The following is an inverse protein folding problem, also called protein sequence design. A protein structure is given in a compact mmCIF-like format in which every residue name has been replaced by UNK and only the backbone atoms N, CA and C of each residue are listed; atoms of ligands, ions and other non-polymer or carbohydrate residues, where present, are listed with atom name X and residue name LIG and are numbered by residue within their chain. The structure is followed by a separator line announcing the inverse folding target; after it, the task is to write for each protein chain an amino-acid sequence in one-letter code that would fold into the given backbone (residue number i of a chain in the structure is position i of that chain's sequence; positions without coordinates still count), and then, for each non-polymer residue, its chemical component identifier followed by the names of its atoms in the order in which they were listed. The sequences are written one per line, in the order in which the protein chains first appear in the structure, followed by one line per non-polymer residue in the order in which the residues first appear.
data_IF_455535833202
#
_entry.id   IF_455535833202
#
_cell.length_a   1.000
_cell.length_b   1.000
_cell.length_c   1.000
_cell.angle_alpha   90.00
_cell.angle_beta   90.00
_cell.angle_gamma   90.00
#
_symmetry.space_group_name_H-M   'P 1'
#
loop_
_entity.id
_entity.type
_entity.pdbx_description
1 polymer ?
#
# COMPACT_ATOMS: atom_id res chain seq x y z
N UNK A 1 34.75 -30.02 34.58
CA UNK A 1 35.01 -29.77 33.87
C UNK A 1 34.10 -28.30 33.06
N UNK A 2 32.52 -29.11 32.87
CA UNK A 2 31.49 -28.54 32.47
C UNK A 2 31.64 -27.16 33.04
N UNK A 3 31.20 -26.99 34.19
CA UNK A 3 30.94 -25.88 35.25
C UNK A 3 31.97 -24.57 34.89
N UNK A 4 33.33 -25.14 34.85
CA UNK A 4 34.18 -24.55 34.72
C UNK A 4 34.40 -23.78 33.11
N UNK A 5 34.04 -23.96 32.41
CA UNK A 5 34.14 -23.66 31.10
C UNK A 5 32.56 -22.39 30.97
N UNK A 6 31.71 -23.24 31.68
CA UNK A 6 30.34 -21.96 31.45
C UNK A 6 31.35 -20.90 32.33
N UNK A 7 31.50 -20.28 33.23
CA UNK A 7 32.31 -19.45 33.87
C UNK A 7 33.08 -18.50 32.86
N UNK A 8 34.60 -19.24 32.56
CA UNK A 8 35.01 -18.75 31.76
C UNK A 8 34.41 -17.86 30.55
N UNK A 9 33.42 -18.20 29.77
CA UNK A 9 32.44 -17.94 28.92
C UNK A 9 31.58 -16.47 29.39
N UNK A 10 31.08 -16.95 30.56
CA UNK A 10 30.36 -16.18 31.07
C UNK A 10 31.23 -14.66 31.31
N UNK A 11 32.69 -14.87 31.58
CA UNK A 11 33.75 -13.42 32.20
C UNK A 11 33.54 -12.93 30.88
N UNK A 12 34.17 -13.75 29.73
CA UNK A 12 34.31 -13.20 28.62
C UNK A 12 33.20 -12.26 27.72
N UNK A 13 31.83 -13.01 28.17
CA UNK A 13 30.54 -12.02 27.21
C UNK A 13 31.20 -10.48 28.13
N UNK A 14 31.08 -10.87 29.38
CA UNK A 14 30.87 -9.40 30.29
C UNK A 14 32.01 -8.39 29.94
N UNK A 15 33.10 -9.01 29.37
CA UNK A 15 34.30 -7.71 29.02
C UNK A 15 33.79 -6.94 27.38
N UNK A 16 32.85 -7.64 26.86
CA UNK A 16 32.68 -7.21 25.40
C UNK A 16 31.86 -5.75 25.60
N UNK A 17 30.92 -5.63 26.63
CA UNK A 17 30.22 -4.76 27.23
C UNK A 17 30.93 -3.52 27.48
N UNK A 18 32.26 -3.18 27.88
CA UNK A 18 32.70 -1.91 28.23
C UNK A 18 34.08 -1.21 27.33
N UNK A 19 34.05 -1.68 26.02
CA UNK A 19 34.73 -0.78 25.04
C UNK A 19 33.71 -0.45 23.98
N UNK A 20 32.80 0.37 24.04
CA UNK A 20 32.51 1.62 23.29
C UNK A 20 31.48 3.08 23.56
N UNK A 21 32.25 3.87 24.10
CA UNK A 21 31.94 5.25 24.21
C UNK A 21 33.40 5.97 24.35
N UNK A 22 33.14 7.20 23.12
CA UNK A 22 33.94 8.24 23.02
C UNK A 22 34.54 8.96 22.06
N UNK A 23 34.96 9.44 21.31
CA UNK A 23 34.65 10.81 21.17
C UNK A 23 35.28 11.65 19.58
N UNK A 24 34.76 12.39 18.45
CA UNK A 24 34.92 13.40 18.42
C UNK A 24 36.05 13.54 16.93
N UNK A 25 35.78 13.92 15.78
CA UNK A 25 36.62 14.60 14.83
C UNK A 25 35.87 14.47 12.85
N UNK A 26 35.75 15.60 12.90
CA UNK A 26 35.23 15.84 11.47
C UNK A 26 36.37 16.14 10.26
N UNK A 27 35.79 16.53 9.33
CA UNK A 27 35.79 15.40 8.04
C UNK A 27 37.14 15.77 7.28
N UNK A 28 36.97 15.07 6.18
CA UNK A 28 37.97 15.16 5.02
C UNK A 28 37.68 13.58 3.85
N UNK A 29 36.87 13.77 2.82
CA UNK A 29 37.04 14.51 1.69
C UNK A 29 37.67 13.82 0.77
N UNK A 30 37.14 12.55 0.30
CA UNK A 30 37.81 11.87 -0.89
C UNK A 30 36.76 10.74 -1.49
N UNK A 31 37.27 10.71 -2.96
CA UNK A 31 36.32 10.00 -4.03
C UNK A 31 36.20 8.38 -4.13
N UNK A 32 35.09 8.46 -4.78
CA UNK A 32 34.36 6.58 -4.46
C UNK A 32 36.05 5.57 -5.50
N UNK A 33 36.16 4.53 -5.18
CA UNK A 33 36.76 3.65 -5.98
C UNK A 33 36.34 2.89 -7.12
N UNK A 34 37.23 3.16 -8.47
CA UNK A 34 36.64 3.03 -9.58
C UNK A 34 36.10 1.61 -9.85
N UNK A 35 34.56 1.29 -10.82
CA UNK A 35 34.87 0.06 -11.84
C UNK A 35 35.75 -0.81 -11.93
N UNK A 36 36.02 -2.07 -11.50
CA UNK A 36 36.94 -2.66 -12.90
C UNK A 36 36.05 -3.22 -13.66
N UNK A 37 35.88 -3.20 -15.21
CA UNK A 37 35.67 -3.95 -16.04
C UNK A 37 35.89 -5.42 -16.08
N UNK A 38 34.73 -6.21 -16.08
CA UNK A 38 35.12 -7.33 -16.73
C UNK A 38 34.49 -7.89 -17.86
N UNK A 39 35.64 -8.20 -18.98
CA UNK A 39 35.34 -7.97 -20.57
C UNK A 39 35.21 -9.78 -20.73
N UNK A 40 34.25 -10.36 -21.97
CA UNK A 40 33.45 -11.26 -22.25
C UNK A 40 33.41 -12.57 -22.03
N UNK A 41 33.51 -13.54 -21.35
CA UNK A 41 33.29 -14.79 -21.71
C UNK A 41 32.90 -15.26 -22.98
N UNK A 42 33.82 -16.11 -23.77
CA UNK A 42 33.33 -16.54 -24.92
C UNK A 42 32.16 -17.84 -25.43
N UNK A 43 31.86 -17.52 -26.41
CA UNK A 43 30.50 -18.75 -26.55
C UNK A 43 31.07 -20.08 -26.84
N UNK A 44 30.00 -21.36 -27.05
CA UNK A 44 30.21 -22.74 -27.58
C UNK A 44 30.01 -22.69 -29.13
N UNK A 45 30.99 -23.82 -29.68
CA UNK A 45 31.00 -23.63 -30.81
C UNK A 45 29.62 -24.34 -31.60
N UNK A 46 29.54 -23.50 -32.83
CA UNK A 46 29.12 -24.27 -34.25
C UNK A 46 29.91 -26.03 -34.51
N UNK A 47 29.20 -27.18 -34.73
CA UNK A 47 29.19 -28.12 -34.95
C UNK A 47 28.45 -28.78 -36.41
N UNK A 48 27.90 -28.56 -37.44
CA UNK A 48 27.20 -29.24 -38.51
C UNK A 48 27.35 -30.62 -38.77
N UNK A 49 26.61 -31.56 -38.73
CA UNK A 49 26.25 -32.36 -39.59
C UNK A 49 24.92 -32.79 -39.96
N UNK A 50 25.21 -32.87 -41.44
CA UNK A 50 23.88 -33.24 -42.12
C UNK A 50 23.40 -34.72 -42.19
N UNK A 51 22.04 -35.62 -41.74
CA UNK A 51 21.69 -36.98 -42.19
C UNK A 51 20.71 -36.89 -43.11
N UNK A 52 20.04 -37.32 -43.42
CA UNK A 52 18.86 -36.92 -44.27
C UNK A 52 17.89 -37.66 -44.66
N UNK A 53 16.57 -36.83 -44.43
CA UNK A 53 15.48 -37.15 -43.90
C UNK A 53 14.39 -38.34 -44.38
N UNK A 54 13.91 -38.97 -43.40
CA UNK A 54 12.36 -39.77 -44.27
C UNK A 54 11.45 -39.25 -43.55
N UNK A 55 10.22 -39.07 -43.59
CA UNK A 55 9.10 -38.14 -44.24
C UNK A 55 7.87 -38.32 -43.04
N UNK A 56 7.57 -37.43 -42.07
CA UNK A 56 6.13 -36.86 -42.29
C UNK A 56 5.28 -37.63 -40.70
N UNK A 57 5.22 -37.37 -39.38
CA UNK A 57 4.64 -37.16 -38.97
C UNK A 57 4.30 -35.16 -39.06
N UNK A 58 3.42 -34.43 -39.19
CA UNK A 58 3.35 -32.92 -38.72
C UNK A 58 3.77 -32.17 -37.21
N UNK A 59 4.47 -31.00 -37.06
CA UNK A 59 3.95 -31.01 -35.79
C UNK A 59 2.24 -30.57 -35.19
N UNK A 60 2.21 -31.91 -34.64
CA UNK A 60 1.11 -31.67 -33.42
C UNK A 60 1.30 -30.42 -32.73
N UNK A 61 0.55 -29.15 -33.23
CA UNK A 61 0.38 -28.16 -32.23
C UNK A 61 0.05 -28.67 -30.86
N UNK A 62 1.32 -28.89 -29.30
CA UNK A 62 1.03 -29.05 -29.15
C UNK A 62 -0.51 -27.73 -28.35
N UNK A 63 -1.30 -28.39 -27.65
CA UNK A 63 -2.20 -27.42 -27.44
C UNK A 63 -1.61 -26.33 -26.12
N UNK A 64 -1.69 -25.33 -26.17
CA UNK A 64 -1.04 -24.06 -25.32
C UNK A 64 -1.87 -24.39 -24.17
N UNK A 65 -1.30 -24.80 -23.03
CA UNK A 65 -2.13 -24.54 -21.02
C UNK A 65 -2.35 -23.82 -21.04
N UNK A 66 -2.54 -22.80 -21.96
CA UNK A 66 -3.19 -21.30 -21.91
C UNK A 66 -3.84 -20.35 -22.85
N UNK A 67 -5.12 -19.77 -22.55
CA UNK A 67 -6.12 -19.36 -23.40
C UNK A 67 -5.69 -17.95 -23.36
N UNK A 68 -4.49 -17.61 -24.18
CA UNK A 68 -4.38 -16.36 -23.72
C UNK A 68 -5.50 -15.25 -24.70
N UNK A 69 -5.33 -13.82 -24.25
CA UNK A 69 -6.41 -13.10 -25.00
C UNK A 69 -6.02 -12.16 -26.09
N UNK A 70 -4.60 -12.21 -26.07
CA UNK A 70 -3.72 -11.51 -26.91
C UNK A 70 -4.05 -11.84 -28.45
N UNK A 71 -4.38 -10.69 -29.46
CA UNK A 71 -4.72 -10.85 -30.73
C UNK A 71 -6.13 -11.54 -31.15
N UNK A 72 -6.52 -11.88 -30.11
CA UNK A 72 -8.10 -12.08 -30.35
C UNK A 72 -9.32 -11.33 -29.83
N UNK A 73 -9.13 -9.47 -29.86
CA UNK A 73 -10.00 -8.35 -29.93
C UNK A 73 -9.31 -7.57 -30.70
N UNK A 74 -10.45 -6.50 -30.69
CA UNK A 74 -10.26 -5.26 -31.92
C UNK A 74 -9.68 -4.24 -31.30
N UNK A 75 -8.47 -3.55 -32.06
CA UNK A 75 -7.93 -2.44 -31.16
C UNK A 75 -8.11 -1.32 -32.20
N UNK A 76 -8.72 -0.48 -31.56
CA UNK A 76 -8.95 1.56 -32.28
C UNK A 76 -7.36 2.02 -32.64
N UNK A 77 -8.00 2.92 -33.23
CA UNK A 77 -6.75 4.15 -34.07
C UNK A 77 -5.25 4.42 -32.91
N UNK A 78 -6.63 4.42 -31.49
CA UNK A 78 -4.95 4.88 -30.80
C UNK A 78 -4.51 3.67 -29.71
N UNK A 79 -4.88 2.80 -30.23
CA UNK A 79 -4.13 1.54 -29.39
C UNK A 79 -4.44 0.91 -28.95
N UNK A 80 -6.01 0.97 -28.31
CA UNK A 80 -6.42 0.36 -26.88
C UNK A 80 -7.76 -0.24 -27.51
N UNK A 81 -8.15 -1.54 -26.81
CA UNK A 81 -9.61 -1.94 -27.10
C UNK A 81 -10.26 -1.54 -27.39
N UNK A 82 -11.42 -1.77 -27.98
CA UNK A 82 -12.68 -0.85 -29.02
C UNK A 82 -13.47 -1.31 -27.78
N UNK A 83 -13.73 -2.54 -27.19
CA UNK A 83 -14.70 -3.01 -26.28
C UNK A 83 -13.93 -4.26 -25.53
N UNK A 84 -14.81 -4.72 -24.45
CA UNK A 84 -14.28 -5.89 -23.26
C UNK A 84 -14.49 -7.10 -24.19
N UNK A 85 -13.37 -8.22 -24.43
CA UNK A 85 -12.99 -9.19 -23.95
C UNK A 85 -13.72 -10.15 -23.54
N UNK A 86 -14.50 -11.32 -23.97
CA UNK A 86 -15.40 -12.42 -23.11
C UNK A 86 -14.04 -13.79 -23.38
N UNK A 87 -13.36 -13.78 -22.12
CA UNK A 87 -12.31 -14.71 -21.72
C UNK A 87 -12.63 -16.13 -22.12
N UNK A 88 -11.91 -16.94 -22.61
CA UNK A 88 -12.04 -18.96 -22.57
C UNK A 88 -11.51 -19.35 -21.21
N UNK A 89 -12.57 -19.42 -20.44
CA UNK A 89 -12.14 -20.34 -19.14
C UNK A 89 -12.39 -21.32 -18.89
N UNK A 90 -11.27 -22.28 -18.73
CA UNK A 90 -10.21 -21.27 -17.20
C UNK A 90 -9.06 -20.79 -18.30
N UNK A 91 -8.60 -19.90 -17.66
CA UNK A 91 -7.61 -19.24 -18.55
C UNK A 91 -6.02 -20.26 -18.68
N UNK A 92 -6.29 -20.98 -17.65
CA UNK A 92 -4.81 -22.03 -17.75
C UNK A 92 -5.44 -23.59 -17.34
N UNK A 93 -5.24 -24.45 -18.18
CA UNK A 93 -5.41 -25.87 -17.39
C UNK A 93 -3.80 -26.24 -17.16
N UNK A 94 -2.78 -25.48 -16.72
CA UNK A 94 -1.46 -25.81 -16.08
C UNK A 94 -1.28 -25.91 -14.74
N UNK A 95 -0.63 -26.91 -14.01
CA UNK A 95 -0.38 -27.35 -12.49
C UNK A 95 0.36 -25.67 -11.83
N UNK A 96 1.10 -24.94 -12.78
CA UNK A 96 1.87 -23.96 -12.21
C UNK A 96 1.28 -23.40 -10.71
N UNK A 97 1.46 -23.03 -9.87
CA UNK A 97 1.12 -22.21 -8.39
C UNK A 97 1.79 -20.67 -8.64
N UNK A 98 1.16 -19.87 -8.43
CA UNK A 98 1.75 -18.63 -8.38
C UNK A 98 1.94 -17.81 -6.74
N UNK A 99 3.07 -17.30 -6.35
CA UNK A 99 3.02 -16.89 -4.92
C UNK A 99 2.30 -15.37 -4.96
N UNK A 100 1.41 -15.42 -3.75
CA UNK A 100 0.77 -13.98 -3.78
C UNK A 100 1.16 -13.24 -2.20
N UNK A 101 1.59 -12.43 -2.01
CA UNK A 101 1.33 -11.55 -0.89
C UNK A 101 0.32 -10.54 -0.54
N UNK A 102 -0.16 -10.76 0.25
CA UNK A 102 -0.99 -9.84 0.25
C UNK A 102 -1.09 -9.29 1.73
N UNK A 103 -2.31 -8.25 2.10
CA UNK A 103 -2.20 -7.57 3.02
C UNK A 103 -4.16 -7.90 3.65
N UNK A 104 -4.27 -8.30 4.86
CA UNK A 104 -5.77 -8.81 4.90
C UNK A 104 -5.90 -7.67 6.50
N UNK A 105 -7.22 -6.66 6.46
CA UNK A 105 -7.40 -5.86 7.78
C UNK A 105 -8.21 -6.65 8.37
N UNK A 106 -9.00 -8.40 8.31
CA UNK A 106 -9.68 -8.54 9.24
C UNK A 106 -9.57 -10.32 9.15
N UNK A 107 -7.82 -10.46 9.86
CA UNK A 107 -7.85 -11.68 9.61
C UNK A 107 -9.01 -12.83 10.47
N UNK A 108 -9.77 -12.43 11.64
CA UNK A 108 -10.28 -13.24 12.07
C UNK A 108 -11.71 -13.33 11.13
N UNK A 109 -11.75 -13.31 9.98
CA UNK A 109 -13.14 -13.62 8.96
C UNK A 109 -11.97 -14.96 8.12
N UNK A 110 -10.83 -14.76 7.88
CA UNK A 110 -10.13 -15.96 7.17
C UNK A 110 -10.51 -17.07 7.84
N UNK A 111 -11.04 -18.44 7.29
CA UNK A 111 -11.49 -18.99 7.10
C UNK A 111 -10.02 -20.22 8.09
N UNK A 112 -10.47 -21.57 9.11
CA UNK A 112 -9.37 -22.14 9.82
C UNK A 112 -8.41 -22.85 8.51
N UNK A 113 -9.07 -23.10 7.46
CA UNK A 113 -8.36 -23.75 6.81
C UNK A 113 -7.86 -23.27 5.34
N UNK A 114 -8.05 -21.65 5.84
CA UNK A 114 -6.56 -21.02 4.93
C UNK A 114 -7.71 -19.51 4.06
N UNK A 115 -6.71 -19.25 3.11
CA UNK A 115 -7.34 -17.76 2.66
C UNK A 115 -7.76 -17.97 1.81
N UNK A 116 -7.15 -18.83 0.56
CA UNK A 116 -7.74 -19.55 -0.69
C UNK A 116 -9.07 -20.13 -0.02
N UNK A 117 -9.73 -20.17 0.88
CA UNK A 117 -10.72 -20.78 1.24
C UNK A 117 -11.98 -19.83 1.15
N UNK A 118 -11.39 -18.46 0.89
CA UNK A 118 -12.48 -17.50 1.12
C UNK A 118 -13.32 -17.76 -0.24
N UNK A 119 -14.86 -17.40 -0.35
CA UNK A 119 -15.55 -17.99 -0.83
C UNK A 119 -15.20 -17.02 -2.43
N UNK A 120 -15.11 -16.23 -2.82
CA UNK A 120 -14.59 -15.77 -3.82
C UNK A 120 -12.88 -15.80 -4.32
N UNK A 121 -12.75 -16.14 -3.42
CA UNK A 121 -11.31 -16.85 -3.64
C UNK A 121 -11.08 -18.07 -4.73
N UNK A 122 -11.57 -19.32 -3.57
CA UNK A 122 -11.77 -20.12 -4.41
C UNK A 122 -12.68 -20.46 -5.57
N UNK A 123 -13.64 -19.53 -5.91
CA UNK A 123 -14.48 -19.56 -6.91
C UNK A 123 -13.47 -18.83 -7.84
N UNK A 124 -12.58 -18.07 -7.50
CA UNK A 124 -11.76 -17.30 -8.95
C UNK A 124 -10.93 -18.54 -9.30
N UNK A 125 -9.81 -19.00 -8.50
CA UNK A 125 -9.15 -20.09 -8.43
C UNK A 125 -9.99 -21.49 -9.72
N UNK A 126 -11.02 -21.83 -9.16
CA UNK A 126 -11.89 -23.18 -9.77
C UNK A 126 -12.10 -22.41 -11.19
N UNK A 127 -12.56 -21.34 -11.44
CA UNK A 127 -13.27 -20.68 -12.76
C UNK A 127 -12.05 -19.99 -13.39
N UNK A 128 -10.72 -19.73 -12.95
CA UNK A 128 -9.38 -18.83 -14.00
C UNK A 128 -8.74 -20.33 -14.20
N UNK A 129 -8.48 -21.57 -13.37
CA UNK A 129 -7.22 -22.15 -13.28
C UNK A 129 -6.00 -21.94 -12.89
N UNK A 130 -6.14 -20.35 -12.31
CA UNK A 130 -4.93 -20.07 -11.95
C UNK A 130 -4.87 -20.35 -10.83
N UNK A 131 -3.86 -21.36 -9.92
CA UNK A 131 -3.44 -21.80 -8.22
C UNK A 131 -2.61 -20.17 -8.00
N UNK A 132 -2.89 -20.70 -6.59
CA UNK A 132 -2.49 -19.18 -5.95
C UNK A 132 -2.21 -19.39 -4.88
N UNK A 133 -0.67 -19.55 -4.08
CA UNK A 133 -0.56 -19.72 -2.65
C UNK A 133 -0.43 -18.49 -2.08
N UNK A 134 -0.81 -17.59 -0.98
CA UNK A 134 -1.39 -16.81 -0.37
C UNK A 134 -0.09 -16.38 0.98
N UNK A 135 0.46 -15.33 1.01
CA UNK A 135 1.71 -15.34 1.75
C UNK A 135 0.44 -13.90 2.52
N UNK A 136 -0.05 -14.12 3.32
CA UNK A 136 -1.09 -13.33 4.14
C UNK A 136 -0.53 -12.65 5.13
N UNK A 137 -0.86 -11.59 5.84
CA UNK A 137 -0.11 -10.64 6.36
C UNK A 137 -0.73 -9.31 6.93
N UNK A 138 -1.17 -9.09 8.13
CA UNK A 138 -1.52 -8.19 9.14
C UNK A 138 -1.27 -6.60 8.66
N UNK A 139 -2.02 -5.66 8.68
CA UNK A 139 -1.41 -4.66 8.70
C UNK A 139 -0.18 -3.98 9.21
N UNK A 140 -0.02 -4.30 10.75
CA UNK A 140 1.26 -3.80 11.12
C UNK A 140 2.45 -4.39 11.28
N UNK A 141 3.12 -5.56 10.45
CA UNK A 141 3.86 -6.35 9.77
C UNK A 141 4.53 -6.39 8.65
N UNK A 142 3.67 -5.73 7.60
CA UNK A 142 3.80 -5.47 6.03
C UNK A 142 4.63 -4.58 5.75
N UNK A 143 5.06 -3.28 6.26
CA UNK A 143 6.37 -2.57 5.37
C UNK A 143 7.54 -3.35 6.35
N UNK A 144 7.67 -4.25 7.28
CA UNK A 144 8.99 -4.99 7.77
C UNK A 144 9.26 -6.02 6.67
N UNK A 145 8.25 -6.77 6.52
CA UNK A 145 8.25 -8.17 5.92
C UNK A 145 8.76 -7.85 4.24
N UNK A 146 8.10 -6.84 3.58
CA UNK A 146 8.54 -6.49 2.38
C UNK A 146 10.20 -5.73 1.94
N UNK A 147 9.96 -5.07 3.44
CA UNK A 147 12.02 -5.16 3.53
C UNK A 147 13.05 -5.97 3.29
N UNK A 148 12.53 -6.99 4.06
CA UNK A 148 13.14 -8.47 4.56
C UNK A 148 13.00 -8.34 3.17
N UNK A 149 11.86 -9.38 2.53
CA UNK A 149 12.01 -10.11 1.47
C UNK A 149 12.94 -9.26 0.12
N UNK A 150 12.51 -8.38 -0.45
CA UNK A 150 13.36 -7.30 -0.79
C UNK A 150 14.89 -6.86 -0.62
N UNK A 151 15.72 -7.21 0.35
CA UNK A 151 16.85 -7.21 0.99
C UNK A 151 17.56 -9.02 1.02
N UNK A 152 16.44 -9.83 0.50
CA UNK A 152 16.70 -11.03 0.25
C UNK A 152 16.76 -11.92 -1.26
N UNK A 153 16.37 -10.86 -1.96
CA UNK A 153 15.88 -11.37 -3.48
C UNK A 153 14.83 -12.28 -3.36
N UNK A 154 14.40 -12.02 -2.63
CA UNK A 154 13.23 -13.14 -2.44
C UNK A 154 11.70 -12.75 -2.60
N UNK A 155 11.61 -12.05 -3.92
CA UNK A 155 10.25 -11.55 -4.18
C UNK A 155 9.34 -12.89 -4.47
N UNK A 156 7.94 -12.51 -4.20
CA UNK A 156 6.79 -13.44 -4.86
C UNK A 156 6.19 -13.01 -5.79
N UNK A 157 5.40 -13.52 -6.73
CA UNK A 157 4.89 -13.60 -8.15
C UNK A 157 4.29 -11.80 -8.47
N UNK A 158 3.17 -12.12 -6.85
CA UNK A 158 2.31 -11.21 -7.32
C UNK A 158 2.67 -10.68 -6.03
N UNK A 159 2.40 -9.31 -5.61
CA UNK A 159 2.43 -8.00 -4.35
C UNK A 159 2.08 -7.17 -4.25
N UNK A 160 0.44 -7.05 -3.31
CA UNK A 160 -0.86 -6.35 -3.16
C UNK A 160 0.36 -5.01 -2.29
N UNK A 161 -0.12 -3.70 -2.82
CA UNK A 161 0.65 -2.39 -2.27
C UNK A 161 1.86 -2.16 -2.29
N UNK A 162 2.95 -3.70 -2.90
CA UNK A 162 4.05 -3.34 -2.34
C UNK A 162 4.70 -1.89 -2.86
N UNK A 163 4.67 -1.18 -3.45
CA UNK A 163 5.38 -0.30 -4.36
C UNK A 163 5.47 0.63 -3.04
N UNK A 164 4.61 1.11 -1.74
CA UNK A 164 4.54 1.74 -0.73
C UNK A 164 5.43 1.67 0.31
N UNK A 165 6.27 0.43 0.32
CA UNK A 165 6.87 -0.27 1.40
C UNK A 165 8.57 0.09 0.55
N UNK A 166 8.62 -0.28 -0.88
CA UNK A 166 9.94 -0.40 -0.78
C UNK A 166 10.79 0.69 -0.72
N UNK A 167 10.30 1.65 -0.42
CA UNK A 167 10.95 3.32 -0.70
C UNK A 167 11.38 3.60 -1.88
N UNK A 168 11.17 3.46 -3.15
CA UNK A 168 11.58 3.93 -4.13
C UNK A 168 10.40 4.09 -5.16
N UNK A 169 10.61 5.04 -6.19
CA UNK A 169 9.85 4.93 -6.97
C UNK A 169 9.56 4.36 -8.09
N UNK A 170 8.16 4.15 -8.88
CA UNK A 170 8.03 3.03 -9.91
C UNK A 170 8.93 2.79 -10.66
N UNK A 171 9.89 3.90 -11.42
CA UNK A 171 10.41 3.69 -12.42
C UNK A 171 12.18 2.86 -11.28
N UNK A 172 12.25 3.35 -10.67
CA UNK A 172 13.76 2.36 -9.95
C UNK A 172 13.40 1.23 -9.86
N UNK A 173 12.17 0.88 -9.02
CA UNK A 173 11.60 -0.81 -9.37
C UNK A 173 11.56 -1.41 -9.80
N UNK A 174 11.44 -0.83 -11.22
CA UNK A 174 11.12 -1.40 -12.37
C UNK A 174 12.62 -2.17 -13.47
N UNK A 175 13.19 -0.73 -12.90
CA UNK A 175 15.15 -0.64 -13.80
C UNK A 175 15.54 -1.74 -12.79
N UNK A 176 15.44 -1.38 -11.55
CA UNK A 176 16.32 -2.58 -10.83
C UNK A 176 15.78 -3.97 -11.05
N UNK A 177 15.04 -4.48 -11.42
CA UNK A 177 14.29 -5.68 -11.59
C UNK A 177 13.47 -5.77 -10.72
N UNK A 178 12.92 -5.24 -9.35
CA UNK A 178 12.38 -5.63 -8.59
C UNK A 178 10.57 -5.71 -8.96
N UNK A 179 10.00 -4.99 -9.84
CA UNK A 179 8.90 -5.12 -10.10
C UNK A 179 8.97 -5.20 -11.62
N UNK A 180 7.59 -5.71 -12.09
CA UNK A 180 6.94 -6.09 -13.62
C UNK A 180 7.09 -4.74 -14.65
N UNK A 181 7.33 -4.28 -15.43
CA UNK A 181 6.36 -3.65 -16.29
C UNK A 181 5.22 -3.71 -17.15
N UNK A 182 4.02 -3.66 -16.20
CA UNK A 182 3.09 -4.56 -16.84
C UNK A 182 2.53 -4.07 -18.23
N UNK A 183 3.06 -2.66 -18.72
CA UNK A 183 2.56 -1.87 -19.71
C UNK A 183 3.33 -3.15 -21.05
N UNK A 184 4.15 -3.91 -20.86
CA UNK A 184 4.51 -4.85 -21.73
C UNK A 184 3.44 -6.38 -21.85
N UNK A 185 2.96 -6.32 -20.81
CA UNK A 185 1.46 -7.03 -20.67
C UNK A 185 0.60 -6.73 -20.98
N UNK A 186 0.41 -5.57 -21.53
CA UNK A 186 -1.40 -5.04 -21.77
C UNK A 186 -1.87 -6.00 -22.99
N UNK A 187 -1.53 -6.54 -23.31
CA UNK A 187 -2.02 -7.28 -24.78
C UNK A 187 -2.62 -8.33 -23.87
N UNK A 188 -2.74 -8.73 -23.10
CA UNK A 188 -2.92 -9.75 -22.27
C UNK A 188 -4.23 -9.47 -21.42
N UNK A 189 -4.62 -8.21 -21.21
CA UNK A 189 -4.98 -7.28 -20.17
C UNK A 189 -6.11 -6.46 -21.23
N UNK A 190 -6.86 -6.98 -21.70
CA UNK A 190 -7.60 -6.01 -23.00
C UNK A 190 -9.00 -5.19 -22.14
N UNK A 191 -9.37 -6.41 -21.05
CA UNK A 191 -10.54 -5.57 -20.50
C UNK A 191 -10.40 -4.54 -19.52
N UNK A 192 -8.97 -4.39 -18.88
CA UNK A 192 -8.47 -3.71 -17.92
C UNK A 192 -7.87 -2.31 -18.53
N UNK A 193 -7.58 -2.85 -20.21
CA UNK A 193 -6.90 -1.70 -20.80
C UNK A 193 -8.30 -0.82 -21.63
N UNK A 194 -8.97 -1.05 -22.05
CA UNK A 194 -10.45 -0.83 -22.18
C UNK A 194 -11.10 0.03 -21.19
N UNK A 195 -10.94 -0.58 -19.48
CA UNK A 195 -11.75 0.45 -18.76
C UNK A 195 -10.58 1.99 -18.72
N UNK A 196 -9.64 1.48 -18.86
CA UNK A 196 -8.40 2.81 -18.19
C UNK A 196 -8.59 3.75 -19.53
N UNK A 197 -9.33 3.75 -20.36
CA UNK A 197 -9.36 4.40 -21.49
C UNK A 197 -10.75 5.08 -21.46
N UNK A 198 -11.50 3.91 -21.39
CA UNK A 198 -13.02 4.87 -21.50
C UNK A 198 -13.82 5.01 -20.44
N UNK A 199 -13.20 4.98 -19.05
CA UNK A 199 -14.20 5.58 -17.90
C UNK A 199 -14.20 7.20 -17.93
N UNK A 200 -13.87 8.10 -19.17
CA UNK A 200 -13.99 9.34 -18.77
C UNK A 200 -13.76 10.21 -17.56
N UNK A 201 -12.84 9.41 -16.89
CA UNK A 201 -11.95 10.05 -15.72
C UNK A 201 -10.98 10.56 -15.88
N UNK A 202 -10.53 11.96 -16.42
CA UNK A 202 -8.82 11.95 -16.63
C UNK A 202 -7.91 11.37 -15.50
N UNK A 203 -8.32 11.31 -14.38
CA UNK A 203 -7.31 10.69 -13.66
C UNK A 203 -7.07 9.39 -13.11
N UNK A 204 -8.50 8.69 -14.47
CA UNK A 204 -7.96 7.06 -14.61
C UNK A 204 -6.97 6.52 -15.44
N UNK A 205 -6.72 7.18 -16.45
CA UNK A 205 -5.85 6.98 -17.22
C UNK A 205 -4.54 7.45 -16.89
N UNK A 206 -4.17 8.59 -16.26
CA UNK A 206 -2.87 8.78 -16.04
C UNK A 206 -2.65 8.44 -14.55
N UNK A 207 -3.31 7.59 -13.59
CA UNK A 207 -3.10 6.74 -12.92
C UNK A 207 -2.33 5.32 -13.23
N UNK A 208 -3.26 4.97 -14.34
CA UNK A 208 -2.62 3.31 -14.37
C UNK A 208 -1.48 3.38 -15.66
N UNK A 209 -1.55 4.33 -16.53
CA UNK A 209 -0.37 4.92 -17.25
C UNK A 209 0.02 6.13 -16.46
N UNK A 210 0.91 6.56 -16.30
CA UNK A 210 1.05 7.90 -15.08
C UNK A 210 2.42 8.49 -16.66
N UNK A 211 2.59 7.46 -17.07
CA UNK A 211 3.60 7.90 -18.36
C UNK A 211 3.59 6.56 -19.77
N UNK A 212 3.32 7.54 -20.83
CA UNK A 212 3.51 6.61 -21.88
C UNK A 212 4.64 5.48 -21.89
N UNK A 213 4.26 4.20 -21.78
CA UNK A 213 5.25 2.77 -21.43
C UNK A 213 5.36 2.52 -20.64
N UNK A 214 5.01 3.30 -19.54
CA UNK A 214 4.53 2.76 -17.63
C UNK A 214 3.44 2.27 -17.19
N UNK A 215 3.65 1.28 -17.04
CA UNK A 215 2.32 0.38 -15.98
C UNK A 215 3.12 -0.21 -15.11
N UNK A 216 2.55 0.02 -13.43
CA UNK A 216 3.37 -0.67 -12.48
C UNK A 216 2.33 -1.77 -12.03
N UNK A 217 1.16 -1.44 -11.38
CA UNK A 217 0.37 -2.24 -10.83
C UNK A 217 -1.16 -2.05 -11.74
N UNK A 218 -1.81 -2.72 -11.49
CA UNK A 218 -3.08 -2.87 -11.93
C UNK A 218 -4.27 -2.61 -10.39
N UNK A 219 -4.68 -1.40 -10.55
CA UNK A 219 -5.81 -0.59 -9.85
C UNK A 219 -7.20 -1.09 -9.95
N UNK A 220 -8.10 -1.13 -8.87
CA UNK A 220 -9.20 -1.17 -8.81
C UNK A 220 -9.76 0.50 -9.08
N UNK A 221 -11.08 0.10 -10.35
CA UNK A 221 -11.41 1.24 -10.78
C UNK A 221 -13.25 1.30 -10.81
N UNK A 222 -13.12 3.12 -10.06
CA UNK A 222 -14.83 3.03 -9.75
C UNK A 222 -14.77 3.83 -10.70
N UNK A 223 -16.40 3.32 -11.55
CA UNK A 223 -17.24 3.99 -12.43
C UNK A 223 -18.29 5.26 -11.69
N UNK A 224 -18.28 5.39 -10.25
CA UNK A 224 -18.49 6.38 -9.44
C UNK A 224 -17.60 6.99 -8.29
N UNK A 225 -17.93 8.40 -7.94
CA UNK A 225 -16.74 8.73 -6.79
C UNK A 225 -18.00 8.27 -5.63
N UNK A 226 -16.99 7.61 -4.96
CA UNK A 226 -17.43 7.46 -3.14
C UNK A 226 -16.78 7.36 -2.12
N UNK A 227 -17.72 8.39 -2.05
CA UNK A 227 -17.14 9.56 -0.58
C UNK A 227 -17.01 8.09 0.70
N UNK A 228 -15.69 7.54 1.33
CA UNK A 228 -15.43 6.45 1.89
C UNK A 228 -15.51 7.02 2.88
N UNK A 229 -14.90 8.07 3.58
CA UNK A 229 -14.53 8.12 5.21
C UNK A 229 -14.78 9.82 5.41
N UNK A 230 -15.60 9.81 6.64
CA UNK A 230 -15.33 11.16 7.49
C UNK A 230 -15.48 10.91 8.83
N UNK A 231 -15.70 12.54 9.94
CA UNK A 231 -15.78 12.66 10.57
C UNK A 231 -17.37 12.38 11.37
N UNK A 232 -17.74 11.85 12.36
CA UNK A 232 -18.96 12.10 12.86
C UNK A 232 -19.27 11.79 14.25
N UNK A 233 -20.11 12.66 14.04
CA UNK A 233 -20.56 13.15 15.58
C UNK A 233 -21.91 12.34 15.77
N UNK A 234 -21.62 11.88 17.39
CA UNK A 234 -23.13 11.27 18.51
C UNK A 234 -24.32 12.04 18.18
N UNK A 235 -25.34 12.11 17.72
CA UNK A 235 -26.81 12.49 17.45
C UNK A 235 -27.38 12.82 19.10
N UNK A 236 -27.06 11.72 19.90
CA UNK A 236 -27.72 11.69 20.75
C UNK A 236 -27.14 12.23 21.64
N UNK A 237 -26.06 13.16 21.40
CA UNK A 237 -25.43 13.45 22.62
C UNK A 237 -25.93 15.39 21.72
N UNK A 238 -25.69 15.71 20.78
CA UNK A 238 -26.01 17.16 20.03
C UNK A 238 -27.60 16.49 20.66
N UNK A 239 -28.22 16.04 20.41
CA UNK A 239 -29.90 16.66 21.03
C UNK A 239 -30.05 16.19 22.91
N UNK A 240 -29.11 16.17 23.35
CA UNK A 240 -29.07 16.42 25.00
C UNK A 240 -28.72 17.46 25.43
N UNK A 241 -28.03 18.29 24.53
CA UNK A 241 -27.26 19.62 24.45
C UNK A 241 -27.59 20.17 23.46
N UNK A 242 -29.02 20.04 23.05
CA UNK A 242 -29.53 20.93 22.57
C UNK A 242 -29.63 21.57 20.83
N UNK A 243 -28.53 20.73 20.36
CA UNK A 243 -27.73 21.20 19.00
C UNK A 243 -28.05 20.34 18.48
N UNK A 244 -27.82 20.66 16.71
CA UNK A 244 -27.89 19.70 15.79
C UNK A 244 -26.45 20.11 14.55
N UNK A 245 -26.71 19.25 13.66
CA UNK A 245 -25.44 19.09 12.89
C UNK A 245 -25.25 20.10 12.01
N UNK A 246 -26.52 21.09 11.60
CA UNK A 246 -26.64 22.56 11.43
C UNK A 246 -25.74 23.34 11.91
N UNK A 247 -25.75 23.21 13.21
CA UNK A 247 -24.79 24.19 14.59
C UNK A 247 -23.71 24.11 14.23
N UNK A 248 -23.32 22.95 13.41
CA UNK A 248 -21.75 22.86 13.50
C UNK A 248 -21.33 23.06 12.20
N UNK A 249 -20.49 24.52 11.74
CA UNK A 249 -20.10 25.03 10.35
C UNK A 249 -18.61 25.35 10.58
N UNK A 250 -18.01 25.44 11.57
CA UNK A 250 -16.71 26.24 11.53
C UNK A 250 -15.99 24.82 12.47
N UNK A 251 -14.55 25.07 12.83
CA UNK A 251 -13.77 24.46 13.56
C UNK A 251 -13.97 24.93 15.25
N UNK A 252 -14.66 26.25 15.23
CA UNK A 252 -15.20 26.93 16.52
C UNK A 252 -15.96 26.34 17.11
N UNK A 253 -16.83 25.97 16.03
CA UNK A 253 -18.04 25.28 16.96
C UNK A 253 -18.17 23.63 17.17
N UNK A 254 -16.60 23.16 16.02
CA UNK A 254 -16.41 21.78 16.53
C UNK A 254 -15.74 21.71 17.91
N UNK A 255 -15.16 22.74 17.94
CA UNK A 255 -14.28 23.10 19.32
C UNK A 255 -15.43 23.22 20.59
N UNK A 256 -16.70 23.59 20.19
CA UNK A 256 -17.42 24.10 21.26
C UNK A 256 -17.75 22.97 21.57
N UNK A 257 -18.55 22.27 20.89
CA UNK A 257 -19.12 20.61 20.45
C UNK A 257 -18.15 19.68 21.49
N UNK A 258 -16.92 19.94 20.99
CA UNK A 258 -15.81 18.31 21.93
C UNK A 258 -16.08 18.83 23.42
N UNK A 259 -16.20 20.69 23.49
CA UNK A 259 -16.22 21.15 24.70
C UNK A 259 -17.27 20.60 25.50
N UNK A 260 -18.16 20.52 25.34
CA UNK A 260 -19.92 20.29 25.71
C UNK A 260 -19.55 19.16 25.77
N UNK A 261 -19.39 17.68 24.80
CA UNK A 261 -19.00 16.60 25.00
C UNK A 261 -18.32 16.41 26.56
N UNK A 262 -17.05 16.48 26.53
CA UNK A 262 -16.34 16.60 27.52
C UNK A 262 -17.13 16.82 29.01
N UNK A 263 -17.77 17.93 29.06
CA UNK A 263 -18.45 18.59 30.25
C UNK A 263 -19.54 18.35 30.47
N UNK A 264 -20.09 18.18 29.68
CA UNK A 264 -22.00 17.92 30.13
C UNK A 264 -22.56 16.68 29.67
N UNK A 265 -21.78 15.58 28.73
CA UNK A 265 -22.12 14.03 28.67
C UNK A 265 -20.88 13.09 29.97
N UNK A 266 -22.38 12.69 30.59
CA UNK A 266 -21.87 11.09 31.52
C UNK A 266 -21.37 10.76 30.96
N UNK A 267 -20.07 10.21 31.10
CA UNK A 267 -19.50 8.57 30.62
C UNK A 267 -18.55 9.33 29.53
N UNK A 268 -18.96 10.36 29.10
CA UNK A 268 -17.39 10.69 28.00
C UNK A 268 -16.45 10.94 28.83
N UNK A 269 -15.52 10.03 27.84
CA UNK A 269 -13.77 9.68 28.29
C UNK A 269 -12.59 10.67 27.95
N UNK A 270 -13.53 10.95 26.51
CA UNK A 270 -12.54 12.05 25.34
C UNK A 270 -13.05 11.86 24.70
N UNK A 271 -13.69 13.27 23.90
CA UNK A 271 -14.86 13.29 23.12
C UNK A 271 -14.28 13.29 21.83
N UNK A 272 -13.26 13.13 21.50
CA UNK A 272 -12.40 12.90 20.09
C UNK A 272 -11.62 12.06 20.13
N UNK A 273 -11.51 10.99 19.08
CA UNK A 273 -10.64 9.93 18.86
C UNK A 273 -9.66 10.50 17.56
N UNK A 274 -8.33 10.32 17.46
CA UNK A 274 -7.80 9.99 16.14
C UNK A 274 -6.85 8.99 16.13
N UNK A 275 -6.18 8.80 14.84
CA UNK A 275 -5.09 7.81 14.67
C UNK A 275 -3.77 8.44 14.66
N UNK A 276 -2.66 7.47 14.71
CA UNK A 276 -1.47 7.95 14.32
C UNK A 276 -1.12 8.63 12.90
N UNK A 277 -2.12 8.25 12.00
CA UNK A 277 -2.22 8.59 10.58
C UNK A 277 -2.73 10.08 10.78
N UNK A 278 -2.53 11.45 11.44
CA UNK A 278 -3.52 12.30 11.41
C UNK A 278 -4.50 13.15 10.10
N UNK A 279 -5.67 12.72 10.73
CA UNK A 279 -6.35 13.29 9.47
C UNK A 279 -6.05 13.04 8.04
N UNK A 280 -6.41 11.35 8.53
CA UNK A 280 -6.73 10.99 6.69
C UNK A 280 -7.98 11.49 5.81
N UNK A 281 -8.58 11.90 6.38
CA UNK A 281 -10.13 12.60 5.93
C UNK A 281 -9.87 14.12 5.28
N UNK A 282 -9.10 14.60 6.06
CA UNK A 282 -8.43 16.04 5.13
C UNK A 282 -9.55 17.03 5.99
N UNK A 283 -10.43 16.67 7.05
CA UNK A 283 -11.29 17.36 7.90
C UNK A 283 -10.98 19.00 8.05
N UNK A 284 -9.42 18.59 8.41
CA UNK A 284 -8.57 19.98 8.99
C UNK A 284 -8.33 21.09 7.91
N UNK A 285 -8.86 20.48 6.20
CA UNK A 285 -8.70 21.06 5.02
C UNK A 285 -8.30 22.61 5.17
N UNK A 286 -9.40 23.27 5.93
CA UNK A 286 -9.30 24.57 5.79
C UNK A 286 -8.55 25.41 6.79
N UNK A 287 -7.19 24.95 7.00
CA UNK A 287 -6.05 25.80 7.20
C UNK A 287 -5.11 25.91 5.71
N UNK A 288 -5.61 25.30 4.33
CA UNK A 288 -5.14 25.60 3.20
C UNK A 288 -3.93 24.87 3.02
N UNK A 289 -3.44 23.49 3.39
CA UNK A 289 -2.17 22.74 3.54
C UNK A 289 -3.07 21.50 3.43
N UNK A 290 -2.11 20.33 3.06
CA UNK A 290 -2.21 19.11 3.15
C UNK A 290 -2.11 18.66 4.83
N UNK A 291 -3.16 18.26 4.99
CA UNK A 291 -3.46 18.40 7.02
C UNK A 291 -3.15 16.76 7.11
N UNK A 292 -2.91 15.61 6.40
CA UNK A 292 -2.81 14.10 6.92
C UNK A 292 -1.07 14.42 6.99
N UNK A 293 -1.08 13.60 7.89
CA UNK A 293 0.30 13.40 8.32
C UNK A 293 0.31 12.02 8.54
N UNK A 294 1.39 11.05 7.98
CA UNK A 294 1.30 9.51 8.06
C UNK A 294 3.17 10.09 8.32
N UNK A 295 2.89 8.39 9.08
CA UNK A 295 4.36 7.78 9.38
C UNK A 295 4.92 7.34 8.38
N UNK A 296 4.41 7.13 7.48
CA UNK A 296 5.01 5.95 6.16
C UNK A 296 5.78 6.68 5.32
N UNK A 297 5.65 7.90 5.13
CA UNK A 297 5.95 8.44 3.72
C UNK A 297 6.41 10.11 4.07
N UNK A 298 7.17 10.63 3.00
CA UNK A 298 7.06 12.16 2.51
C UNK A 298 5.32 12.39 2.55
N UNK A 299 4.96 13.63 2.50
CA UNK A 299 3.76 14.35 2.28
C UNK A 299 3.80 14.91 0.47
N UNK A 300 3.03 14.54 -0.09
CA UNK A 300 2.95 14.72 -1.58
C UNK A 300 3.11 16.29 -1.22
N UNK A 301 3.87 17.06 -1.92
CA UNK A 301 4.08 18.43 -2.41
C UNK A 301 2.67 19.02 -3.49
N UNK A 302 1.89 20.01 -3.16
CA UNK A 302 0.86 20.37 -3.73
C UNK A 302 1.11 21.85 -4.61
N UNK A 303 0.19 22.25 -5.20
CA UNK A 303 0.51 23.54 -6.34
C UNK A 303 -0.25 24.74 -5.74
N UNK A 304 0.50 25.52 -5.28
CA UNK A 304 -0.15 27.11 -5.06
C UNK A 304 0.22 27.87 -5.77
N UNK A 305 -0.44 28.56 -6.89
CA UNK A 305 -0.19 29.79 -8.00
C UNK A 305 0.65 29.69 -8.44
N UNK A 306 0.76 28.21 -9.53
CA UNK A 306 1.53 27.08 -10.25
C UNK A 306 3.07 26.94 -9.32
N UNK A 307 3.08 26.43 -8.27
CA UNK A 307 4.61 26.48 -7.93
C UNK A 307 4.40 25.31 -6.87
N UNK A 308 5.15 24.40 -6.68
CA UNK A 308 5.01 23.36 -5.50
C UNK A 308 5.48 23.68 -4.42
N UNK A 309 4.50 23.48 -3.50
CA UNK A 309 4.26 23.77 -1.67
C UNK A 309 4.63 22.77 -1.05
N UNK A 310 5.25 22.75 -0.17
CA UNK A 310 5.31 21.35 0.49
C UNK A 310 5.13 21.18 1.66
N UNK A 311 3.95 20.44 2.03
CA UNK A 311 3.11 20.43 3.48
C UNK A 311 3.88 19.89 4.70
N UNK A 312 3.53 20.66 5.82
CA UNK A 312 4.60 20.43 7.15
C UNK A 312 5.32 21.00 7.11
N UNK A 313 5.35 22.31 6.55
CA UNK A 313 6.35 22.86 6.66
C UNK A 313 6.46 24.54 6.62
N UNK A 314 4.98 25.19 6.42
CA UNK A 314 5.00 26.51 6.17
C UNK A 314 3.63 26.96 7.55
N UNK A 315 3.75 28.21 7.84
CA UNK A 315 2.65 28.71 8.62
C UNK A 315 1.42 28.44 8.63
N UNK A 316 0.86 28.05 7.71
CA UNK A 316 -0.30 26.84 8.16
C UNK A 316 -0.09 25.74 8.62
N UNK A 317 0.89 24.91 8.17
CA UNK A 317 0.89 23.68 9.15
C UNK A 317 1.48 24.03 10.44
N UNK A 318 1.85 25.69 10.88
CA UNK A 318 2.36 25.32 12.14
C UNK A 318 1.18 25.78 13.25
N UNK A 319 0.02 26.73 12.36
CA UNK A 319 -1.25 27.13 12.97
C UNK A 319 -2.00 25.43 13.12
N UNK A 320 -2.05 24.76 12.03
CA UNK A 320 -2.91 23.59 12.07
C UNK A 320 -2.45 22.57 13.40
N UNK A 321 -0.93 22.40 13.85
CA UNK A 321 -0.45 21.55 14.62
C UNK A 321 -0.59 22.45 16.26
N UNK A 322 -1.05 23.48 16.17
CA UNK A 322 -0.58 24.67 17.21
C UNK A 322 -2.53 24.28 17.74
N UNK A 323 -3.45 24.14 17.13
CA UNK A 323 -4.73 23.86 17.12
C UNK A 323 -5.13 22.35 17.46
N UNK A 324 -4.33 21.73 17.09
CA UNK A 324 -4.52 20.14 17.63
C UNK A 324 -3.80 19.96 18.73
N UNK A 325 -2.38 21.04 19.30
CA UNK A 325 -1.74 20.80 20.02
C UNK A 325 -2.78 21.61 21.70
N UNK A 326 -3.26 22.77 21.01
CA UNK A 326 -4.29 22.80 22.19
C UNK A 326 -5.25 21.94 22.53
N UNK A 327 -6.20 21.26 21.57
CA UNK A 327 -7.09 20.43 21.71
C UNK A 327 -7.01 19.39 22.50
N UNK A 328 -5.87 18.69 22.38
CA UNK A 328 -5.11 17.78 22.98
C UNK A 328 -4.97 18.31 24.26
N UNK A 329 -4.18 19.59 24.92
CA UNK A 329 -3.86 20.16 25.88
C UNK A 329 -5.27 20.42 26.66
N UNK A 330 -6.39 20.63 26.31
CA UNK A 330 -7.39 20.62 26.83
C UNK A 330 -8.03 19.38 27.37
N UNK A 331 -7.61 17.96 26.73
CA UNK A 331 -7.97 16.67 26.56
C UNK A 331 -9.42 16.67 26.21
N UNK A 332 -9.52 17.32 24.72
CA UNK A 332 -10.89 17.11 23.95
C UNK A 332 -9.88 15.62 22.97
N UNK A 333 -8.84 15.56 23.29
CA UNK A 333 -8.48 14.65 22.39
C UNK A 333 -7.80 13.14 22.97
N UNK A 334 -8.04 11.83 23.01
CA UNK A 334 -7.38 10.79 23.44
C UNK A 334 -6.20 10.85 23.61
N UNK A 335 -5.38 11.01 24.13
CA UNK A 335 -3.60 10.92 24.22
C UNK A 335 -3.46 9.32 24.18
N UNK A 336 -4.34 8.69 24.18
CA UNK A 336 -3.52 7.45 23.74
C UNK A 336 -3.94 7.02 21.82
N UNK A 337 -4.14 8.16 20.85
CA UNK A 337 -4.21 8.40 20.01
C UNK A 337 -3.58 8.06 18.65
N UNK A 338 -1.84 7.97 19.14
CA UNK A 338 -0.62 7.83 18.77
C UNK A 338 -0.44 5.83 18.64
N UNK A 339 -1.53 5.05 19.22
CA UNK A 339 -1.71 3.75 19.44
C UNK A 339 -2.73 3.23 18.61
N UNK A 340 -3.27 4.07 18.12
CA UNK A 340 -4.76 3.92 17.47
C UNK A 340 -4.19 3.56 15.56
N UNK A 341 -4.36 2.70 14.40
CA UNK A 341 -3.76 2.48 13.37
C UNK A 341 -4.77 2.69 12.50
N UNK A 342 -6.00 2.18 13.00
CA UNK A 342 -7.25 2.89 12.15
C UNK A 342 -8.47 3.23 12.99
N UNK A 343 -9.74 3.09 12.09
CA UNK A 343 -10.95 3.55 13.22
C UNK A 343 -11.57 2.10 14.34
N UNK A 344 -10.93 0.80 13.33
CA UNK A 344 -11.22 -0.33 14.50
C UNK A 344 -10.63 -0.43 15.76
N UNK A 345 -9.25 0.35 15.61
CA UNK A 345 -8.75 0.45 17.04
C UNK A 345 -8.85 1.20 18.24
N UNK A 346 -10.30 2.04 18.13
CA UNK A 346 -10.84 2.55 19.40
C UNK A 346 -12.41 2.69 19.07
N UNK A 347 -12.70 1.06 18.19
CA UNK A 347 -14.34 0.58 18.47
C UNK A 347 -14.84 0.68 19.45
N UNK A 348 -14.58 -0.15 20.57
CA UNK A 348 -14.63 -0.64 21.69
C UNK A 348 -15.28 0.49 22.50
N UNK A 349 -14.80 1.78 22.41
CA UNK A 349 -15.14 3.42 23.12
C UNK A 349 -16.18 3.51 22.21
N UNK A 350 -16.58 3.69 21.12
CA UNK A 350 -17.40 3.99 20.43
C UNK A 350 -18.74 2.86 20.73
N UNK A 351 -18.34 1.61 20.74
CA UNK A 351 -19.81 0.41 21.12
C UNK A 351 -19.61 0.87 22.61
N UNK A 352 -19.09 1.74 23.73
CA UNK A 352 -19.12 1.41 24.98
C UNK A 352 -19.71 2.99 24.81
N UNK A 353 -20.19 3.58 23.98
CA UNK A 353 -20.76 4.87 24.21
C UNK A 353 -20.00 6.18 25.14
N UNK A 354 -18.30 6.31 25.37
CA UNK A 354 -17.52 6.75 25.78
C UNK A 354 -16.74 7.64 25.13
N UNK A 355 -17.10 7.91 23.56
CA UNK A 355 -16.28 8.74 22.73
C UNK A 355 -17.72 9.74 21.90
N UNK A 356 -17.55 10.59 21.13
CA UNK A 356 -18.46 11.70 20.58
C UNK A 356 -18.49 11.78 19.21
N UNK A 357 -16.82 12.05 19.16
CA UNK A 357 -16.53 12.75 17.34
C UNK A 357 -15.54 12.06 17.01
N UNK A 358 -15.65 10.90 15.99
CA UNK A 358 -15.08 9.84 15.36
C UNK A 358 -14.85 9.80 14.01
N UNK A 359 -13.73 9.71 13.57
CA UNK A 359 -13.67 9.58 12.02
C UNK A 359 -13.96 7.71 11.78
N UNK A 360 -14.32 7.74 10.17
CA UNK A 360 -14.98 6.18 10.32
C UNK A 360 -14.90 6.10 8.75
#
# INVERSE_FOLDING_TARGET
MKKTLALILAAAMLFALLTACGSSGKPAGTAPPAQTAAAPTAGPPTASATETAAPTEGPEEEESLYNYAAGKYEVGADGYPTSTYEYELPLTTSDEVLTFWTVVFMPQFIPEDGYEELPNIAETEKMTGVNVEYIVLGPEVRGENIAIMLAADELPDMMSQALYYTGMGYKQNIEDGYLLNLYDCREYMPNYMYYANSMGDDNVKTTVMPEEGWMYAVYAMYDESLVTMGYLAREDWLEKLGMTNTDINTLDDVHEMLTLFKTQIDGCRWPMEMISSVDVVCFFSCFDTITQVNGTGLPTGYIVDGKVVMPHSGENDFNYASTLAQWNKEGLIDPGWTGYYMAMSFENYVSAGTTGFVFM
#
